data_IF_951798547983
#
_entry.id   IF_951798547983
#
_cell.length_a   1.000
_cell.length_b   1.000
_cell.length_c   1.000
_cell.angle_alpha   90.00
_cell.angle_beta   90.00
_cell.angle_gamma   90.00
#
_symmetry.space_group_name_H-M   'P 1'
#
loop_
_entity.id
_entity.type
_entity.pdbx_description
1 polymer ?
#
# COMPACT_ATOMS: atom_id res chain seq x y z
N UNK A 1 25.78 -47.79 7.54
CA UNK A 1 25.70 -47.29 5.98
C UNK A 1 24.26 -46.95 5.82
N UNK A 2 23.50 -47.33 5.65
CA UNK A 2 21.87 -46.92 5.69
C UNK A 2 21.76 -45.50 6.25
N UNK A 3 22.09 -45.38 7.52
CA UNK A 3 21.85 -43.59 7.91
C UNK A 3 22.48 -42.95 7.62
N UNK A 4 23.31 -43.10 6.74
CA UNK A 4 24.50 -42.00 6.17
C UNK A 4 24.22 -41.44 4.90
N UNK A 5 23.20 -42.53 4.32
CA UNK A 5 22.57 -42.31 3.10
C UNK A 5 21.67 -41.34 2.91
N UNK A 6 20.23 -42.15 4.25
CA UNK A 6 19.70 -40.96 4.89
C UNK A 6 19.33 -39.74 5.13
N UNK A 7 20.69 -39.39 5.73
CA UNK A 7 21.19 -38.25 5.97
C UNK A 7 21.33 -37.51 5.00
N UNK A 8 21.96 -37.84 3.46
CA UNK A 8 22.24 -36.99 2.42
C UNK A 8 21.15 -37.21 1.31
N UNK A 9 20.53 -37.63 1.54
CA UNK A 9 18.65 -37.73 1.12
C UNK A 9 17.90 -36.58 1.56
N UNK A 10 18.22 -36.67 2.82
CA UNK A 10 17.29 -35.89 3.71
C UNK A 10 17.98 -33.67 3.46
N UNK A 11 19.16 -33.99 3.43
CA UNK A 11 19.98 -32.60 2.97
C UNK A 11 20.25 -32.02 2.01
N UNK A 12 19.78 -33.00 0.72
CA UNK A 12 19.65 -32.79 -0.68
C UNK A 12 18.02 -32.17 -1.16
N UNK A 13 17.31 -32.86 -0.09
CA UNK A 13 15.79 -32.51 -0.13
C UNK A 13 15.51 -31.16 0.65
N UNK A 14 16.49 -30.61 1.13
CA UNK A 14 16.27 -29.08 1.70
C UNK A 14 17.40 -27.81 0.49
N UNK A 15 17.17 -28.14 -0.63
CA UNK A 15 16.99 -26.95 -1.46
C UNK A 15 15.79 -26.23 -1.43
N UNK A 16 16.14 -25.25 -0.66
CA UNK A 16 15.18 -24.21 -0.10
C UNK A 16 15.59 -23.62 -1.22
N UNK A 17 14.74 -23.57 -2.58
CA UNK A 17 15.13 -22.93 -3.75
C UNK A 17 15.43 -21.45 -3.66
N UNK A 18 16.18 -20.16 -3.68
CA UNK A 18 16.04 -19.12 -3.53
C UNK A 18 15.73 -18.53 -4.48
N UNK A 19 14.40 -17.52 -4.25
CA UNK A 19 13.66 -16.57 -4.63
C UNK A 19 14.71 -15.60 -5.88
N UNK A 20 15.03 -16.09 -6.65
CA UNK A 20 15.78 -14.60 -8.05
C UNK A 20 14.76 -13.73 -7.90
N UNK A 21 15.38 -12.28 -7.31
CA UNK A 21 15.18 -10.76 -7.88
C UNK A 21 15.70 -9.83 -8.21
N UNK A 22 15.60 -9.06 -8.75
CA UNK A 22 15.77 -7.52 -9.60
C UNK A 22 16.03 -6.51 -8.41
N UNK A 23 17.68 -6.55 -8.01
CA UNK A 23 17.71 -5.11 -7.10
C UNK A 23 17.70 -3.71 -7.88
N UNK A 24 17.85 -3.18 -8.32
CA UNK A 24 18.17 -2.03 -8.51
C UNK A 24 18.43 -0.65 -7.54
N UNK A 25 19.26 0.55 -8.01
CA UNK A 25 19.00 1.35 -7.13
C UNK A 25 17.34 2.00 -8.04
N UNK A 26 17.11 3.26 -7.12
CA UNK A 26 15.89 4.04 -7.27
C UNK A 26 15.95 4.56 -8.67
N UNK A 27 14.86 5.06 -9.54
CA UNK A 27 15.22 5.64 -10.59
C UNK A 27 14.02 6.67 -10.74
N UNK A 28 14.43 7.91 -10.34
CA UNK A 28 13.66 9.51 -10.36
C UNK A 28 13.40 9.93 -11.99
N UNK A 29 12.53 10.67 -12.09
CA UNK A 29 11.79 11.48 -13.23
C UNK A 29 10.81 12.64 -12.83
N UNK A 30 10.63 13.22 -13.83
CA UNK A 30 9.89 14.65 -13.62
C UNK A 30 8.98 14.60 -14.34
N UNK A 31 8.18 13.24 -14.90
CA UNK A 31 6.99 12.86 -15.11
C UNK A 31 6.34 11.86 -14.31
N UNK A 32 4.76 11.61 -14.98
CA UNK A 32 4.22 10.09 -14.15
C UNK A 32 4.43 9.39 -15.54
N UNK A 33 5.09 8.21 -14.76
CA UNK A 33 5.04 6.94 -15.40
C UNK A 33 4.02 6.45 -15.52
N UNK A 34 4.04 5.49 -16.74
CA UNK A 34 2.78 4.36 -17.27
C UNK A 34 3.53 3.40 -17.99
N UNK A 35 2.96 2.71 -18.21
CA UNK A 35 2.75 1.66 -19.07
C UNK A 35 3.97 1.97 -20.64
N UNK A 36 4.33 3.47 -20.85
CA UNK A 36 4.50 3.73 -22.15
C UNK A 36 6.05 4.77 -21.88
N UNK A 37 5.22 5.19 -20.67
CA UNK A 37 6.82 5.98 -20.24
C UNK A 37 7.96 5.82 -18.89
N UNK A 38 7.40 4.27 -18.79
CA UNK A 38 8.37 3.64 -17.74
C UNK A 38 10.00 3.65 -18.26
N UNK A 39 10.63 4.25 -17.03
CA UNK A 39 11.99 4.09 -17.46
C UNK A 39 12.52 2.40 -17.68
N UNK A 40 13.28 2.43 -18.48
CA UNK A 40 14.03 1.30 -18.80
C UNK A 40 14.96 0.48 -17.70
N UNK A 41 15.14 -0.82 -17.31
CA UNK A 41 16.25 -0.92 -16.42
C UNK A 41 17.06 -0.54 -16.10
N UNK A 42 17.25 -0.30 -14.89
CA UNK A 42 18.63 0.47 -14.65
C UNK A 42 19.67 -0.56 -15.19
N UNK A 43 21.04 0.06 -16.01
CA UNK A 43 22.15 -0.68 -15.88
C UNK A 43 22.91 -1.68 -15.08
N UNK A 44 22.30 -0.87 -13.69
CA UNK A 44 22.95 -1.43 -12.42
C UNK A 44 22.36 -2.65 -11.42
N UNK A 45 21.38 -2.55 -12.13
CA UNK A 45 20.50 -3.71 -11.72
C UNK A 45 21.14 -5.62 -11.64
N UNK A 46 21.25 -5.79 -10.10
CA UNK A 46 21.45 -6.93 -9.89
C UNK A 46 20.83 -8.13 -9.68
N UNK A 47 20.67 -9.61 -10.18
CA UNK A 47 20.16 -10.31 -9.33
C UNK A 47 20.30 -11.11 -8.13
N UNK A 48 19.98 -10.92 -7.21
CA UNK A 48 20.05 -11.11 -5.70
C UNK A 48 18.85 -12.47 -4.78
N UNK A 49 19.43 -13.17 -4.34
CA UNK A 49 18.42 -14.22 -4.03
C UNK A 49 17.99 -13.82 -3.08
N UNK A 50 16.66 -13.68 -2.66
CA UNK A 50 15.56 -13.00 -1.52
C UNK A 50 14.82 -14.63 -1.12
N UNK A 51 14.70 -14.40 0.19
CA UNK A 51 14.16 -15.13 1.38
C UNK A 51 12.24 -15.28 0.80
N UNK A 52 11.81 -14.56 0.29
CA UNK A 52 10.53 -14.39 0.58
C UNK A 52 9.58 -14.02 -0.72
N UNK A 53 9.89 -13.05 -1.11
CA UNK A 53 9.34 -12.16 -2.58
C UNK A 53 10.05 -10.69 -3.04
N UNK A 54 9.92 -11.27 -4.57
CA UNK A 54 10.62 -9.73 -5.34
C UNK A 54 9.18 -8.84 -5.00
N UNK A 55 9.93 -7.36 -4.85
CA UNK A 55 9.05 -6.63 -5.09
C UNK A 55 9.55 -5.11 -6.42
N UNK A 56 8.73 -4.46 -6.84
CA UNK A 56 8.51 -3.54 -7.26
C UNK A 56 7.68 -2.54 -6.89
N UNK A 57 8.13 -1.37 -6.94
CA UNK A 57 6.66 -0.16 -6.70
C UNK A 57 7.69 1.03 -7.91
N UNK A 58 6.31 1.41 -7.94
CA UNK A 58 5.99 3.24 -8.90
C UNK A 58 5.44 3.88 -8.25
N UNK A 59 6.21 4.99 -7.46
CA UNK A 59 5.61 6.08 -6.75
C UNK A 59 5.14 7.34 -7.71
N UNK A 60 4.40 7.90 -7.81
CA UNK A 60 4.23 9.36 -7.92
C UNK A 60 3.75 10.47 -7.35
N UNK A 61 4.45 11.53 -7.35
CA UNK A 61 4.19 12.75 -6.25
C UNK A 61 3.53 14.05 -7.02
N UNK A 62 2.71 14.64 -7.01
CA UNK A 62 2.32 15.81 -7.06
C UNK A 62 3.03 16.56 -6.37
N UNK A 63 4.23 17.77 -6.20
CA UNK A 63 4.60 18.68 -5.84
C UNK A 63 4.05 20.45 -6.33
N UNK A 64 4.07 21.10 -5.69
CA UNK A 64 4.29 22.48 -5.43
C UNK A 64 4.16 23.08 -6.77
N UNK A 65 6.13 22.46 -7.31
CA UNK A 65 6.69 22.97 -8.70
C UNK A 65 6.72 21.86 -9.57
N UNK A 66 6.07 20.98 -9.35
CA UNK A 66 5.57 20.14 -10.36
C UNK A 66 5.33 18.29 -9.91
N UNK A 67 6.05 18.12 -11.03
CA UNK A 67 5.30 16.27 -10.82
C UNK A 67 6.69 15.40 -10.57
N UNK A 68 7.14 14.09 -9.65
CA UNK A 68 8.59 13.63 -9.43
C UNK A 68 7.36 12.12 -9.56
N UNK A 69 7.91 11.16 -9.98
CA UNK A 69 7.83 9.72 -10.23
C UNK A 69 9.32 9.00 -10.34
N UNK A 70 8.61 7.64 -9.11
CA UNK A 70 10.32 6.88 -9.38
C UNK A 70 9.75 5.53 -8.96
N UNK A 71 11.02 4.61 -9.98
CA UNK A 71 10.73 3.29 -9.74
C UNK A 71 11.62 2.56 -9.02
N UNK A 72 11.12 1.48 -8.38
CA UNK A 72 12.19 1.02 -7.11
C UNK A 72 12.15 -0.57 -7.32
N UNK A 73 13.36 -1.25 -7.43
CA UNK A 73 12.86 -2.77 -7.58
C UNK A 73 13.83 -3.39 -6.38
N UNK A 74 13.05 -4.18 -5.01
CA UNK A 74 13.25 -4.93 -3.93
C UNK A 74 13.48 -5.87 -4.02
N UNK A 75 14.18 -6.58 -2.98
CA UNK A 75 14.68 -7.82 -2.86
C UNK A 75 13.39 -8.19 -1.48
N UNK A 76 13.01 -7.10 -0.83
CA UNK A 76 12.31 -7.22 0.59
C UNK A 76 11.60 -6.34 0.59
N UNK A 77 10.29 -5.70 0.69
CA UNK A 77 9.57 -4.78 0.97
C UNK A 77 8.86 -4.70 2.04
N UNK A 78 7.73 -5.63 2.13
CA UNK A 78 7.09 -6.06 2.78
C UNK A 78 6.37 -7.36 3.82
N UNK A 79 6.32 -7.24 5.36
CA UNK A 79 6.41 -8.60 5.90
C UNK A 79 5.15 -9.71 5.22
N UNK A 80 3.82 -9.29 4.40
CA UNK A 80 3.09 -10.22 4.51
C UNK A 80 3.70 -11.13 3.57
N UNK A 81 3.32 -12.38 4.45
CA UNK A 81 3.21 -13.66 3.46
C UNK A 81 2.70 -14.07 2.08
N UNK A 82 3.08 -14.11 0.93
CA UNK A 82 2.43 -14.30 -0.36
C UNK A 82 2.73 -16.10 -0.05
N UNK A 83 1.26 -16.50 -0.57
CA UNK A 83 1.64 -17.78 -1.06
C UNK A 83 2.93 -18.23 -1.97
N UNK A 84 3.47 -19.38 -2.61
CA UNK A 84 4.18 -19.80 -3.37
C UNK A 84 3.67 -19.54 -4.29
N UNK A 85 4.51 -19.22 -5.78
CA UNK A 85 4.18 -19.18 -7.30
C UNK A 85 3.00 -18.10 -7.08
N UNK A 86 2.83 -17.26 -6.39
CA UNK A 86 1.74 -16.17 -6.05
C UNK A 86 1.98 -14.36 -6.50
N UNK A 87 1.43 -13.60 -6.35
CA UNK A 87 1.53 -12.48 -6.53
C UNK A 87 0.45 -11.22 -6.15
N UNK A 88 0.99 -10.21 -5.89
CA UNK A 88 -0.33 -9.26 -5.20
C UNK A 88 0.10 -8.04 -5.65
N UNK A 89 -0.84 -7.40 -6.07
CA UNK A 89 -0.86 -5.41 -5.99
C UNK A 89 -1.37 -5.04 -5.12
N UNK A 90 -0.95 -3.96 -4.55
CA UNK A 90 -1.27 -2.88 -3.27
C UNK A 90 -0.89 -1.89 -4.02
N UNK A 91 -2.37 -1.13 -4.32
CA UNK A 91 -2.45 0.50 -4.88
C UNK A 91 -3.34 1.55 -3.70
N UNK A 92 -2.24 2.43 -3.95
CA UNK A 92 -2.60 3.58 -2.97
C UNK A 92 -2.61 5.04 -3.97
N UNK A 93 -3.93 6.01 -3.15
CA UNK A 93 -3.75 7.25 -3.55
C UNK A 93 -3.74 7.70 -2.15
N UNK A 94 -2.81 8.83 -2.04
CA UNK A 94 -3.15 9.67 -0.44
C UNK A 94 -3.04 11.04 -0.92
N UNK A 95 -3.17 11.85 -0.15
CA UNK A 95 -2.68 13.86 0.11
C UNK A 95 -2.34 12.95 1.90
N UNK A 96 -1.28 14.05 1.73
CA UNK A 96 -0.64 14.32 3.27
C UNK A 96 -0.17 15.95 3.33
N UNK A 97 -0.56 16.54 4.28
CA UNK A 97 -0.44 17.81 4.35
C UNK A 97 0.88 18.78 4.68
N UNK A 98 1.87 17.63 5.30
CA UNK A 98 2.49 18.55 5.84
C UNK A 98 3.92 17.76 5.27
N UNK A 99 3.51 17.20 4.44
CA UNK A 99 4.64 16.55 3.05
C UNK A 99 4.74 17.60 2.21
N UNK A 100 4.19 18.77 1.78
CA UNK A 100 4.03 19.59 0.50
C UNK A 100 3.32 18.65 -0.41
N UNK A 101 3.16 17.44 -0.37
CA UNK A 101 2.63 17.19 -1.37
C UNK A 101 1.31 17.33 -1.68
N UNK A 102 0.83 17.30 -2.81
CA UNK A 102 -0.47 17.32 -3.20
C UNK A 102 -0.91 16.69 -3.48
N UNK A 103 -0.82 15.45 -3.85
CA UNK A 103 -0.98 13.99 -3.90
C UNK A 103 -0.01 12.87 -4.24
N UNK A 104 -0.06 11.78 -3.67
CA UNK A 104 1.21 10.84 -3.56
C UNK A 104 -0.11 9.92 -4.39
N UNK A 105 0.67 8.94 -5.10
CA UNK A 105 -0.16 7.75 -5.86
C UNK A 105 1.35 6.72 -5.32
N UNK A 106 0.77 5.33 -4.83
CA UNK A 106 1.78 3.86 -5.51
C UNK A 106 1.26 2.95 -6.04
N UNK A 107 1.99 2.23 -6.87
CA UNK A 107 1.52 0.83 -7.50
C UNK A 107 2.70 0.14 -6.66
N UNK A 108 2.60 -1.13 -5.55
CA UNK A 108 3.18 -2.06 -5.42
C UNK A 108 2.90 -3.50 -5.67
N UNK A 109 3.74 -3.77 -6.42
CA UNK A 109 3.94 -5.33 -6.93
C UNK A 109 5.06 -6.09 -6.46
N UNK A 110 4.37 -7.60 -6.01
CA UNK A 110 4.90 -7.90 -5.58
C UNK A 110 4.67 -9.27 -5.36
N UNK A 111 5.71 -10.44 -5.77
CA UNK A 111 5.78 -12.02 -6.18
C UNK A 111 6.74 -12.70 -5.29
N UNK A 112 6.35 -14.02 -5.99
CA UNK A 112 7.10 -15.30 -5.45
C UNK A 112 8.05 -16.11 -6.36
N UNK A 113 7.94 -15.79 -7.46
CA UNK A 113 8.38 -16.57 -8.86
C UNK A 113 9.54 -15.97 -9.18
N UNK A 114 10.67 -16.18 -9.69
CA UNK A 114 11.87 -15.89 -10.10
C UNK A 114 11.81 -15.17 -11.38
N UNK A 115 12.42 -13.76 -10.87
CA UNK A 115 12.51 -12.35 -11.68
C UNK A 115 11.62 -11.81 -12.38
N UNK A 116 10.56 -11.67 -10.88
CA UNK A 116 9.17 -11.68 -11.64
C UNK A 116 8.69 -10.12 -11.79
N UNK A 117 9.82 -9.24 -10.37
CA UNK A 117 9.72 -7.98 -10.71
C UNK A 117 10.65 -7.31 -11.93
N UNK A 118 10.70 -7.99 -12.88
CA UNK A 118 11.25 -6.91 -14.13
C UNK A 118 10.05 -5.99 -14.78
N UNK A 119 10.95 -5.52 -16.22
CA UNK A 119 10.44 -4.16 -16.80
C UNK A 119 9.02 -4.61 -17.42
N UNK A 120 9.26 -5.65 -17.89
CA UNK A 120 7.48 -6.38 -18.55
C UNK A 120 6.66 -6.10 -17.69
N UNK A 121 6.95 -7.09 -16.47
CA UNK A 121 5.92 -7.58 -15.45
C UNK A 121 5.33 -5.94 -14.97
N UNK A 122 6.44 -5.22 -14.75
CA UNK A 122 5.87 -4.08 -14.00
C UNK A 122 4.90 -3.22 -14.97
N UNK A 123 5.34 -2.90 -16.74
CA UNK A 123 4.88 -2.20 -17.45
C UNK A 123 3.52 -2.97 -17.52
N UNK A 124 3.21 -4.41 -17.51
CA UNK A 124 2.14 -4.92 -17.63
C UNK A 124 1.22 -4.60 -16.53
N UNK A 125 1.49 -4.34 -14.90
CA UNK A 125 0.77 -3.94 -14.01
C UNK A 125 0.19 -2.70 -14.56
N UNK A 126 1.54 -2.11 -14.75
CA UNK A 126 1.00 -0.24 -15.37
C UNK A 126 -0.12 -0.24 -16.15
N UNK A 127 -0.11 -0.83 -17.41
CA UNK A 127 -0.99 -0.94 -18.56
C UNK A 127 -2.66 -1.31 -17.75
N UNK A 128 -2.64 -2.30 -17.33
CA UNK A 128 -3.64 -2.93 -16.64
C UNK A 128 -4.20 -2.08 -15.14
N UNK A 129 -3.65 -0.99 -14.86
CA UNK A 129 -4.34 -0.12 -13.89
C UNK A 129 -4.74 1.24 -14.11
N UNK A 130 -5.98 1.05 -13.60
CA UNK A 130 -6.76 2.30 -13.82
C UNK A 130 -6.83 3.13 -12.82
N UNK A 131 -5.76 4.34 -12.25
CA UNK A 131 -6.20 5.14 -11.33
C UNK A 131 -6.43 6.75 -11.46
N UNK A 132 -7.61 7.03 -11.04
CA UNK A 132 -7.81 8.57 -10.87
C UNK A 132 -8.27 9.25 -9.53
N UNK A 133 -8.20 10.12 -9.15
CA UNK A 133 -8.49 10.69 -7.44
C UNK A 133 -8.51 12.20 -8.17
N UNK A 134 -9.65 12.95 -7.17
CA UNK A 134 -9.88 14.44 -6.86
C UNK A 134 -10.53 14.72 -5.41
N UNK A 135 -9.31 14.75 -4.79
CA UNK A 135 -9.38 14.94 -3.19
C UNK A 135 -9.45 16.09 -2.38
N UNK A 136 -9.43 17.23 -3.90
CA UNK A 136 -9.05 18.30 -3.47
C UNK A 136 -10.54 19.01 -2.75
N UNK A 137 -11.92 18.58 -3.03
CA UNK A 137 -12.97 18.68 -2.06
C UNK A 137 -12.69 18.40 -0.07
N UNK A 138 -11.51 17.52 0.09
CA UNK A 138 -11.56 16.91 1.34
C UNK A 138 -10.62 18.16 1.84
N UNK A 139 -10.17 18.99 1.14
CA UNK A 139 -8.93 19.81 2.30
C UNK A 139 -9.57 20.43 3.08
N UNK A 140 -11.28 20.86 3.18
CA UNK A 140 -11.87 21.49 3.90
C UNK A 140 -11.92 20.59 5.88
N UNK A 141 -11.53 19.46 5.08
CA UNK A 141 -11.46 18.55 6.34
C UNK A 141 -10.07 18.63 7.48
N UNK A 142 -8.84 19.11 6.92
CA UNK A 142 -7.50 19.89 7.14
C UNK A 142 -7.79 20.60 7.89
N UNK A 143 -7.36 21.03 8.96
CA UNK A 143 -6.98 22.33 9.79
C UNK A 143 -6.03 23.27 8.64
N UNK A 144 -6.11 24.60 9.17
CA UNK A 144 -4.92 25.12 8.79
C UNK A 144 -4.21 25.98 9.98
N UNK A 145 -4.66 24.91 11.11
CA UNK A 145 -3.94 25.37 12.19
C UNK A 145 -3.70 24.02 13.01
N UNK A 146 -2.46 23.81 12.65
CA UNK A 146 -2.33 22.95 13.55
C UNK A 146 -2.09 22.57 15.06
N UNK A 147 -2.79 22.83 15.54
CA UNK A 147 -2.89 22.92 17.34
C UNK A 147 -3.19 21.15 17.54
N UNK A 148 -2.46 21.17 18.49
CA UNK A 148 -2.59 19.94 18.90
C UNK A 148 -3.84 19.22 19.87
N UNK A 149 -4.30 18.48 19.43
CA UNK A 149 -6.08 18.01 19.79
C UNK A 149 -5.99 18.35 21.22
N UNK A 150 -6.91 18.99 21.16
CA UNK A 150 -8.06 19.10 22.93
C UNK A 150 -8.52 18.03 23.29
N UNK A 151 -8.71 17.36 24.08
CA UNK A 151 -9.49 15.83 24.18
C UNK A 151 -10.76 15.67 24.16
N UNK A 152 -11.91 14.62 24.27
CA UNK A 152 -12.41 14.03 24.85
C UNK A 152 -14.04 13.97 24.43
N UNK A 153 -14.37 14.17 22.81
CA UNK A 153 -15.61 13.45 22.65
C UNK A 153 -16.32 12.75 21.43
N UNK A 154 -15.06 12.65 20.28
CA UNK A 154 -15.26 12.60 18.91
C UNK A 154 -15.06 11.28 18.31
N UNK A 155 -14.07 10.42 19.51
CA UNK A 155 -13.30 9.18 19.09
C UNK A 155 -14.37 7.86 19.71
N UNK A 156 -15.31 8.21 20.23
CA UNK A 156 -16.14 7.50 21.08
C UNK A 156 -17.73 6.73 19.96
N UNK A 157 -18.04 7.33 18.72
CA UNK A 157 -18.83 6.43 17.97
C UNK A 157 -18.66 5.19 16.90
N UNK A 158 -17.88 4.43 17.60
CA UNK A 158 -17.42 3.35 17.08
C UNK A 158 -18.03 1.81 17.29
N UNK A 159 -19.19 1.19 16.83
CA UNK A 159 -18.86 -0.13 18.09
C UNK A 159 -18.08 -1.29 17.27
N UNK A 160 -17.42 -1.89 18.37
CA UNK A 160 -16.83 -3.14 18.04
C UNK A 160 -17.19 -4.24 16.76
N UNK A 161 -17.46 -4.41 16.14
CA UNK A 161 -17.70 -5.70 15.16
C UNK A 161 -16.58 -6.32 14.82
N UNK A 162 -16.66 -7.88 15.02
CA UNK A 162 -16.05 -9.09 15.56
C UNK A 162 -15.18 -9.58 14.25
N UNK A 163 -15.10 -9.09 12.68
CA UNK A 163 -14.66 -9.48 11.76
C UNK A 163 -13.68 -9.06 10.55
N UNK A 164 -12.50 -9.36 10.99
CA UNK A 164 -11.24 -8.59 10.71
C UNK A 164 -10.27 -7.45 10.68
N UNK A 165 -9.74 -7.82 11.93
CA UNK A 165 -8.55 -6.99 12.46
C UNK A 165 -8.48 -5.33 12.41
N UNK A 166 -9.66 -4.93 13.24
CA UNK A 166 -8.97 -3.92 13.66
C UNK A 166 -7.75 -4.14 14.91
N UNK A 167 -6.70 -3.59 14.35
CA UNK A 167 -5.53 -3.96 15.61
C UNK A 167 -6.00 -3.37 16.88
N UNK A 168 -5.47 -4.44 17.41
CA UNK A 168 -6.00 -4.19 19.01
C UNK A 168 -4.76 -3.40 19.97
N UNK A 169 -4.32 -1.94 19.37
CA UNK A 169 -3.44 -1.41 20.25
C UNK A 169 -4.01 -0.64 21.24
N UNK A 170 -3.89 -1.43 22.11
CA UNK A 170 -3.70 -1.43 23.49
C UNK A 170 -4.11 -0.04 24.73
N UNK A 171 -4.14 1.38 23.84
CA UNK A 171 -5.34 2.12 24.26
C UNK A 171 -6.50 2.62 24.39
N UNK A 172 -7.43 2.86 25.42
CA UNK A 172 -8.31 3.25 24.91
C UNK A 172 -8.62 4.33 24.16
N UNK A 173 -9.62 4.73 23.08
CA UNK A 173 -9.46 5.86 22.27
C UNK A 173 -10.36 7.37 23.11
N UNK A 174 -10.80 7.05 24.26
CA UNK A 174 -11.11 8.38 25.60
C UNK A 174 -9.75 9.03 25.61
N UNK A 175 -9.10 8.73 25.56
CA UNK A 175 -7.71 8.73 26.59
C UNK A 175 -6.57 8.83 24.88
N UNK A 176 -6.70 8.81 23.75
CA UNK A 176 -6.01 9.63 22.34
C UNK A 176 -6.24 11.00 22.18
N UNK A 177 -5.05 11.24 22.09
CA UNK A 177 -4.74 13.04 21.89
C UNK A 177 -5.69 12.82 20.31
N UNK A 178 -5.46 12.28 19.41
CA UNK A 178 -6.19 12.04 18.22
C UNK A 178 -6.77 10.50 17.58
N UNK A 179 -7.67 10.64 16.72
CA UNK A 179 -8.25 9.40 16.43
C UNK A 179 -7.92 8.99 14.75
N UNK A 180 -7.23 7.85 14.47
CA UNK A 180 -7.39 7.66 12.96
C UNK A 180 -8.80 6.41 12.63
N UNK A 181 -9.43 7.04 11.61
CA UNK A 181 -10.32 6.06 11.01
C UNK A 181 -9.81 5.19 9.85
N UNK A 182 -10.06 4.17 10.09
CA UNK A 182 -9.79 2.81 8.91
C UNK A 182 -10.87 2.84 8.87
N UNK A 183 -11.61 2.41 7.41
CA UNK A 183 -12.94 1.80 6.97
C UNK A 183 -12.43 1.06 6.00
N UNK A 184 -13.02 -0.40 6.27
CA UNK A 184 -11.84 -1.67 5.63
C UNK A 184 -13.58 -1.88 5.17
N UNK A 185 -13.66 -2.06 3.11
CA UNK A 185 -14.48 -2.38 2.37
C UNK A 185 -14.87 -4.39 2.72
N UNK A 186 -15.57 -4.64 2.78
CA UNK A 186 -15.54 -6.12 3.07
C UNK A 186 -17.12 -6.12 2.78
N UNK A 187 -17.56 -7.36 3.24
CA UNK A 187 -18.95 -7.35 3.00
C UNK A 187 -19.93 -6.81 4.02
N UNK A 188 -19.34 -6.56 4.97
CA UNK A 188 -19.40 -6.07 6.53
C UNK A 188 -19.62 -4.40 6.66
N UNK A 189 -18.87 -3.57 5.79
CA UNK A 189 -18.55 -2.53 5.95
C UNK A 189 -18.12 -1.98 7.12
N UNK A 190 -16.81 -2.38 7.42
CA UNK A 190 -16.53 -2.35 8.91
C UNK A 190 -15.50 -0.98 9.32
N UNK A 191 -15.58 -0.85 10.19
CA UNK A 191 -15.28 1.33 10.70
C UNK A 191 -14.19 0.94 12.00
N UNK A 192 -13.17 1.21 11.91
CA UNK A 192 -11.95 0.79 13.34
C UNK A 192 -11.72 2.20 12.69
N UNK A 193 -11.21 2.14 14.49
CA UNK A 193 -10.97 3.56 15.17
C UNK A 193 -9.44 3.25 16.12
N UNK A 194 -8.28 4.04 15.75
CA UNK A 194 -6.49 3.49 16.62
C UNK A 194 -6.71 4.95 17.30
N UNK A 195 -5.83 4.60 18.11
CA UNK A 195 -5.16 6.09 18.65
C UNK A 195 -3.61 6.28 17.68
N UNK A 196 -3.08 7.13 17.21
CA UNK A 196 -1.77 7.27 16.81
C UNK A 196 -0.49 6.29 17.79
N UNK A 197 -0.07 5.85 15.99
CA UNK A 197 0.96 5.57 17.09
C UNK A 197 2.13 6.30 17.02
N UNK A 198 2.66 6.32 17.90
CA UNK A 198 3.92 7.22 18.45
C UNK A 198 5.24 6.61 17.51
N UNK A 199 5.13 5.47 17.12
CA UNK A 199 6.78 5.50 16.45
C UNK A 199 6.23 5.40 14.98
N UNK A 200 5.21 5.87 14.55
CA UNK A 200 4.43 5.93 12.88
C UNK A 200 4.48 7.40 13.01
N UNK A 201 5.00 8.12 11.59
CA UNK A 201 5.03 9.79 11.32
C UNK A 201 3.90 10.08 10.84
N UNK A 202 2.62 9.31 11.29
CA UNK A 202 1.47 9.84 11.37
C UNK A 202 0.47 10.79 11.53
N UNK A 203 1.04 11.86 12.44
CA UNK A 203 0.64 12.64 12.51
C UNK A 203 -0.21 13.70 11.84
N UNK A 204 0.39 13.60 10.60
CA UNK A 204 -0.31 14.40 9.28
C UNK A 204 -1.69 13.71 9.36
N UNK A 205 -2.38 15.25 9.32
CA UNK A 205 -3.38 15.03 8.52
C UNK A 205 -3.69 14.41 6.91
N UNK A 206 -4.32 13.43 6.82
CA UNK A 206 -3.78 12.60 5.39
C UNK A 206 -5.63 11.86 5.16
N UNK A 207 -5.82 11.43 3.84
CA UNK A 207 -6.58 11.01 3.03
C UNK A 207 -6.17 9.75 2.46
N UNK A 208 -6.31 8.52 2.78
CA UNK A 208 -5.44 7.41 2.02
C UNK A 208 -6.73 7.01 1.30
N UNK A 209 -6.44 6.25 0.01
CA UNK A 209 -7.53 5.22 -0.02
C UNK A 209 -6.27 3.75 -0.90
N UNK A 210 -6.62 2.76 -0.26
CA UNK A 210 -5.65 1.46 -0.66
C UNK A 210 -6.40 0.26 -1.38
N UNK A 211 -6.63 -0.21 -2.51
CA UNK A 211 -6.63 -1.35 -3.03
C UNK A 211 -5.99 -2.26 -2.95
N UNK A 212 -6.35 -3.70 -2.72
CA UNK A 212 -5.67 -4.86 -2.84
C UNK A 212 -5.98 -5.87 -3.87
N UNK A 213 -5.61 -6.07 -4.54
CA UNK A 213 -5.18 -7.31 -5.72
C UNK A 213 -4.61 -8.67 -6.05
N UNK A 214 -5.35 -9.77 -6.19
CA UNK A 214 -4.47 -10.68 -6.45
C UNK A 214 -4.78 -11.22 -7.78
N UNK A 215 -3.61 -11.36 -8.62
CA UNK A 215 -3.28 -11.44 -9.83
C UNK A 215 -4.02 -13.01 -10.21
N UNK A 216 -3.22 -13.46 -9.18
CA UNK A 216 -3.22 -15.35 -9.81
C UNK A 216 -4.33 -15.88 -9.64
N UNK A 217 -5.51 -15.62 -8.79
CA UNK A 217 -7.60 -15.96 -8.87
C UNK A 217 -8.06 -14.44 -9.88
N UNK A 218 -7.68 -13.42 -10.25
CA UNK A 218 -8.05 -12.54 -10.48
C UNK A 218 -9.11 -11.99 -9.87
N UNK A 219 -8.75 -11.84 -8.43
CA UNK A 219 -9.77 -11.23 -7.44
C UNK A 219 -9.22 -10.00 -6.98
N UNK A 220 -10.06 -9.16 -6.66
CA UNK A 220 -9.92 -8.12 -5.38
C UNK A 220 -10.18 -8.30 -3.90
N UNK A 221 -8.99 -8.38 -3.05
CA UNK A 221 -8.83 -8.86 -2.13
C UNK A 221 -9.44 -7.85 -1.26
N UNK A 222 -9.51 -6.37 -1.47
CA UNK A 222 -9.54 -4.93 -0.01
C UNK A 222 -9.74 -4.26 -0.63
N UNK A 223 -10.29 -3.08 -0.16
CA UNK A 223 -10.16 -1.75 -0.65
C UNK A 223 -10.63 -0.60 0.70
N UNK A 224 -9.71 0.00 1.00
CA UNK A 224 -9.41 0.21 2.15
C UNK A 224 -9.65 2.18 2.09
N UNK A 225 -10.20 2.61 3.14
CA UNK A 225 -9.91 3.76 3.40
C UNK A 225 -9.59 4.93 4.61
N UNK A 226 -8.67 5.53 4.29
CA UNK A 226 -8.06 6.05 6.01
C UNK A 226 -8.29 7.34 5.77
N UNK A 227 -8.84 7.95 7.11
CA UNK A 227 -8.66 9.30 6.97
C UNK A 227 -8.39 10.04 8.44
N UNK A 228 -6.98 10.65 8.67
CA UNK A 228 -6.11 10.89 9.59
C UNK A 228 -6.67 12.79 9.94
N UNK A 229 -7.22 13.48 10.65
CA UNK A 229 -7.51 14.49 10.77
C UNK A 229 -7.83 14.84 11.75
N UNK A 230 -7.61 16.18 12.25
CA UNK A 230 -7.90 17.12 13.48
C UNK A 230 -8.92 17.68 13.57
N UNK A 231 -9.44 17.91 12.81
CA UNK A 231 -11.06 18.40 12.85
C UNK A 231 -12.03 17.77 13.19
N UNK A 232 -12.70 18.58 14.43
CA UNK A 232 -14.59 17.73 15.42
C UNK A 232 -14.75 17.43 13.86
N UNK A 233 -15.44 15.81 14.15
CA UNK A 233 -16.70 15.46 13.06
C UNK A 233 -15.86 14.80 11.77
N UNK A 234 -14.29 15.32 11.62
CA UNK A 234 -13.67 14.99 9.91
C UNK A 234 -14.03 13.76 9.93
N UNK A 235 -13.64 12.64 11.12
CA UNK A 235 -13.54 11.36 11.43
C UNK A 235 -15.03 10.81 11.10
N UNK A 236 -15.95 11.23 10.03
CA UNK A 236 -17.23 10.62 9.89
C UNK A 236 -17.08 9.37 8.81
N UNK A 237 -18.36 8.69 8.68
CA UNK A 237 -18.45 7.62 7.61
C UNK A 237 -18.90 8.04 6.27
N UNK A 238 -19.24 9.15 6.30
CA UNK A 238 -19.83 10.31 5.16
C UNK A 238 -18.68 11.04 4.55
N UNK A 239 -17.52 11.25 5.41
CA UNK A 239 -16.39 11.55 4.39
C UNK A 239 -15.44 10.37 3.94
N UNK A 240 -15.49 9.04 4.81
CA UNK A 240 -15.03 7.86 4.28
C UNK A 240 -15.30 7.54 3.05
N UNK A 241 -16.59 7.42 2.96
CA UNK A 241 -17.22 7.49 1.31
C UNK A 241 -16.94 8.25 0.41
N UNK A 242 -16.65 9.36 0.76
CA UNK A 242 -16.71 10.28 -0.01
C UNK A 242 -14.89 10.11 -0.70
N UNK A 243 -14.17 9.59 0.30
CA UNK A 243 -13.05 8.98 -0.14
C UNK A 243 -12.75 8.27 -1.68
N UNK A 244 -13.91 7.22 -1.65
CA UNK A 244 -14.40 6.29 -2.39
C UNK A 244 -15.05 6.62 -3.47
N UNK A 245 -15.97 8.07 -3.49
CA UNK A 245 -16.41 8.36 -4.53
C UNK A 245 -15.69 9.41 -4.99
N UNK A 246 -14.60 9.98 -4.87
CA UNK A 246 -13.51 10.56 -4.99
C UNK A 246 -12.28 10.13 -5.76
N UNK A 247 -12.34 8.87 -5.73
CA UNK A 247 -10.94 8.32 -6.24
C UNK A 247 -11.59 7.06 -7.32
N UNK A 248 -10.83 6.42 -8.32
CA UNK A 248 -10.93 4.99 -9.16
C UNK A 248 -9.81 4.55 -8.97
N UNK A 249 -9.69 3.57 -8.52
CA UNK A 249 -8.47 2.32 -8.34
C UNK A 249 -9.42 0.88 -9.02
N UNK A 250 -8.63 0.72 -10.38
CA UNK A 250 -8.89 -1.00 -10.90
C UNK A 250 -7.97 -1.17 -11.99
N UNK A 251 -8.35 -2.52 -11.55
CA UNK A 251 -7.33 -3.76 -12.30
C UNK A 251 -7.98 -4.10 -13.73
N UNK A 252 -7.47 -4.74 -14.13
CA UNK A 252 -7.70 -5.11 -15.40
C UNK A 252 -6.92 -6.46 -15.27
N UNK A 253 -7.55 -7.49 -14.69
CA UNK A 253 -6.95 -8.89 -15.13
C UNK A 253 -6.35 -9.60 -16.07
N UNK A 254 -7.83 -9.16 -17.31
CA UNK A 254 -7.30 -9.43 -18.82
C UNK A 254 -6.03 -8.70 -19.42
N UNK A 255 -6.20 -8.15 -19.09
CA UNK A 255 -5.01 -7.00 -19.86
C UNK A 255 -3.68 -7.20 -19.22
N UNK A 256 -3.65 -7.88 -17.50
CA UNK A 256 -2.35 -8.56 -16.94
C UNK A 256 -1.94 -9.85 -17.45
N UNK A 257 -3.16 -10.29 -17.93
CA UNK A 257 -3.12 -11.70 -18.42
C UNK A 257 -3.85 -12.08 -19.60
N UNK A 258 -2.87 -11.35 -20.75
CA UNK A 258 -3.42 -11.40 -22.44
C UNK A 258 -4.05 -12.99 -22.47
#
# INVERSE_FOLDING_TARGET
MLVTIFLLFALALCDVSSLKCYKCDETHVNFWINAKTLPSFPTNCSSVEAEKQCTAVVRWFTLPNGKESYVDYLDNFYPYFLPKDSSRFFVFVAIERELRTASTRALVYSCTTDNCNNETSLQRALSSLTLKENFAPLDVLFSNNTKKFTQQSSCIEFSNSTHIECPSSASPLSLCPACVLLEVDGPSRELCARCPNESTTTDVDSVERRVFFFPGNKTRLGDQSTLVCRTKGCNALDNAEKIHQLSTIEFDFKEFFP
#
